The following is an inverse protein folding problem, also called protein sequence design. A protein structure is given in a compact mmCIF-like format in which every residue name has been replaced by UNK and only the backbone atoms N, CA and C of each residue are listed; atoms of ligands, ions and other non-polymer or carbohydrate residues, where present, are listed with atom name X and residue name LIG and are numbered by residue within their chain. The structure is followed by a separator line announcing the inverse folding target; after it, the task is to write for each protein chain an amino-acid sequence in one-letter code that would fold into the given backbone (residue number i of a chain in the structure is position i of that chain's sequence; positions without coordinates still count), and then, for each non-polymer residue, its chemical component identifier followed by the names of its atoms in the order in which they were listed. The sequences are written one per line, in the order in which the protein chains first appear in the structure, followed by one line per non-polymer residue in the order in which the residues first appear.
data_IF_554394857934
#
_entry.id   IF_554394857934
#
_cell.length_a   1.000
_cell.length_b   1.000
_cell.length_c   1.000
_cell.angle_alpha   90.00
_cell.angle_beta   90.00
_cell.angle_gamma   90.00
#
_symmetry.space_group_name_H-M   'P 1'
#
loop_
_entity.id
_entity.type
_entity.pdbx_description
1 polymer ?
#
# COMPACT_ATOMS: atom_id res chain seq x y z
N UNK A 1 15.92 -41.31 45.09
CA UNK A 1 14.63 -41.04 43.91
C UNK A 1 13.94 -42.40 43.34
N UNK A 2 12.83 -42.76 43.25
CA UNK A 2 12.19 -43.59 42.26
C UNK A 2 12.68 -43.86 41.14
N UNK A 3 12.69 -45.03 40.26
CA UNK A 3 12.77 -45.16 38.81
C UNK A 3 11.75 -44.78 38.23
N UNK A 4 10.34 -44.75 38.62
CA UNK A 4 9.08 -43.81 38.48
C UNK A 4 9.47 -42.44 38.18
N UNK A 5 9.47 -41.52 39.39
CA UNK A 5 10.36 -39.65 39.32
C UNK A 5 11.47 -39.71 38.34
N UNK A 6 12.38 -41.10 38.01
CA UNK A 6 13.48 -40.62 36.91
C UNK A 6 12.87 -40.04 35.33
N UNK A 7 11.72 -40.78 35.29
CA UNK A 7 11.40 -41.34 33.92
C UNK A 7 9.99 -40.19 33.69
N UNK A 8 9.49 -39.66 34.82
CA UNK A 8 8.32 -38.47 34.75
C UNK A 8 9.58 -37.30 34.73
N UNK A 9 10.69 -36.86 35.13
CA UNK A 9 11.17 -35.79 34.70
C UNK A 9 12.14 -36.03 33.15
N UNK A 10 12.33 -37.42 33.32
CA UNK A 10 13.20 -37.25 31.44
C UNK A 10 12.00 -36.79 30.86
N UNK A 11 10.85 -37.25 30.40
CA UNK A 11 9.38 -37.22 29.90
C UNK A 11 9.51 -35.81 29.80
N UNK A 12 9.35 -35.05 30.73
CA UNK A 12 9.00 -33.59 31.37
C UNK A 12 10.19 -32.30 30.42
N UNK A 13 11.15 -32.85 30.78
CA UNK A 13 12.70 -32.50 30.05
C UNK A 13 12.39 -32.41 28.39
N UNK A 14 12.24 -33.75 27.82
CA UNK A 14 12.07 -33.64 26.26
C UNK A 14 10.48 -32.76 25.88
N UNK A 15 9.52 -33.09 26.49
CA UNK A 15 8.56 -32.11 26.25
C UNK A 15 9.18 -30.69 26.24
N UNK A 16 9.44 -30.40 27.47
CA UNK A 16 10.21 -28.89 27.32
C UNK A 16 10.60 -28.39 26.12
N UNK A 17 11.54 -29.36 25.76
CA UNK A 17 12.82 -29.19 24.59
C UNK A 17 11.83 -29.38 23.25
N UNK A 18 11.13 -30.03 23.11
CA UNK A 18 10.53 -30.16 22.19
C UNK A 18 9.25 -28.74 21.94
N UNK A 19 8.93 -28.47 22.71
CA UNK A 19 8.25 -26.91 22.93
C UNK A 19 9.03 -26.07 22.65
N UNK A 20 9.83 -25.65 23.29
CA UNK A 20 11.28 -24.80 22.81
C UNK A 20 11.76 -25.19 21.82
N UNK A 21 11.85 -25.53 20.61
CA UNK A 21 12.09 -25.59 19.81
C UNK A 21 10.74 -25.50 18.51
N UNK A 22 10.13 -25.93 18.63
CA UNK A 22 8.68 -25.40 18.21
C UNK A 22 7.98 -23.71 18.32
N UNK A 23 8.49 -23.43 19.24
CA UNK A 23 8.62 -22.21 19.61
C UNK A 23 9.58 -20.81 18.70
N UNK A 24 10.87 -21.58 18.99
CA UNK A 24 11.77 -20.96 18.22
C UNK A 24 11.33 -21.11 16.55
N UNK A 25 11.01 -22.09 16.22
CA UNK A 25 11.14 -22.31 14.88
C UNK A 25 9.69 -21.55 14.13
N UNK A 26 8.57 -21.42 14.96
CA UNK A 26 7.16 -20.53 14.70
C UNK A 26 7.67 -18.95 14.78
N UNK A 27 8.54 -18.33 15.94
CA UNK A 27 9.19 -16.90 16.05
C UNK A 27 9.91 -16.82 14.69
N UNK A 28 11.25 -17.98 14.53
CA UNK A 28 11.71 -17.66 12.90
C UNK A 28 10.58 -17.60 12.03
N UNK A 29 9.98 -17.88 11.86
CA UNK A 29 8.72 -18.10 10.46
C UNK A 29 8.22 -16.89 10.58
N UNK A 30 7.59 -16.02 11.92
CA UNK A 30 6.63 -14.93 12.16
C UNK A 30 7.59 -13.70 11.53
N UNK A 31 9.26 -13.76 12.25
CA UNK A 31 10.02 -12.55 11.85
C UNK A 31 10.16 -13.04 10.66
N UNK A 32 10.63 -13.58 9.33
CA UNK A 32 10.21 -14.02 8.03
C UNK A 32 9.02 -13.49 7.29
N UNK A 33 8.18 -13.47 7.79
CA UNK A 33 6.18 -13.21 7.04
C UNK A 33 6.40 -11.64 7.46
N UNK A 34 6.54 -11.11 9.10
CA UNK A 34 6.84 -9.85 9.11
C UNK A 34 7.66 -8.87 8.30
N UNK A 35 8.78 -9.67 7.76
CA UNK A 35 9.17 -8.65 6.46
C UNK A 35 9.43 -8.96 5.35
N UNK A 36 8.52 -10.18 4.57
CA UNK A 36 8.16 -10.14 3.80
C UNK A 36 7.03 -8.95 3.42
N UNK A 37 5.88 -8.81 4.67
CA UNK A 37 4.70 -8.34 4.74
C UNK A 37 5.08 -6.61 4.40
N UNK A 38 6.14 -6.10 5.09
CA UNK A 38 6.61 -5.01 4.74
C UNK A 38 7.26 -4.64 3.51
N UNK A 39 7.92 -5.91 2.95
CA UNK A 39 8.58 -5.14 1.77
C UNK A 39 7.07 -5.05 0.74
N UNK A 40 5.94 -6.09 0.44
CA UNK A 40 5.09 -5.96 0.21
C UNK A 40 4.33 -4.93 0.02
N UNK A 41 4.08 -4.24 1.64
CA UNK A 41 3.13 -3.18 1.60
C UNK A 41 4.03 -1.48 0.68
N UNK A 42 5.13 -2.31 1.01
CA UNK A 42 6.34 -0.97 0.47
C UNK A 42 6.23 -0.89 -1.33
N UNK A 43 6.29 -1.78 -2.13
CA UNK A 43 5.64 -2.45 -2.90
C UNK A 43 4.67 -2.04 -3.80
N UNK A 44 3.83 -2.08 -3.07
CA UNK A 44 2.36 -2.08 -2.94
C UNK A 44 1.93 -0.03 -2.72
N UNK A 45 2.54 0.25 -1.96
CA UNK A 45 2.88 1.94 -1.93
C UNK A 45 3.55 2.46 -3.19
N UNK A 46 4.84 1.77 -3.53
CA UNK A 46 4.73 2.41 -5.32
C UNK A 46 4.44 2.56 -6.42
N UNK A 47 3.73 1.36 -6.49
CA UNK A 47 2.87 0.73 -7.56
C UNK A 47 1.71 1.94 -7.19
N UNK A 48 0.87 1.81 -6.02
CA UNK A 48 -0.29 2.85 -6.13
C UNK A 48 0.06 4.72 -6.27
N UNK A 49 1.52 5.15 -6.62
CA UNK A 49 1.95 6.39 -6.58
C UNK A 49 2.23 6.23 -8.31
N UNK A 50 2.98 4.80 -9.10
CA UNK A 50 3.09 5.02 -10.01
C UNK A 50 1.53 5.10 -10.88
N UNK A 51 0.75 4.57 -10.88
CA UNK A 51 -0.65 4.45 -11.43
C UNK A 51 -0.90 5.54 -11.34
N UNK A 52 -0.95 6.15 -10.07
CA UNK A 52 -1.70 8.01 -9.94
C UNK A 52 -0.79 8.55 -10.69
N UNK A 53 0.50 8.46 -11.20
CA UNK A 53 1.19 8.94 -12.27
C UNK A 53 0.94 9.13 -13.68
N UNK A 54 0.54 7.68 -14.41
CA UNK A 54 0.14 7.08 -15.02
C UNK A 54 -1.15 7.58 -15.48
N UNK A 55 -2.50 8.00 -14.57
CA UNK A 55 -3.39 8.24 -14.33
C UNK A 55 -3.47 10.03 -15.03
N UNK A 56 -2.47 10.73 -13.83
CA UNK A 56 -2.53 12.13 -14.28
C UNK A 56 -1.77 12.40 -15.57
N UNK A 57 -0.84 11.88 -15.93
CA UNK A 57 0.01 12.05 -17.49
C UNK A 57 -1.44 11.34 -18.60
N UNK A 58 -1.97 10.62 -18.24
CA UNK A 58 -2.97 10.33 -19.43
C UNK A 58 -4.23 11.20 -19.40
N UNK A 59 -4.73 11.78 -18.09
CA UNK A 59 -5.32 13.20 -18.12
C UNK A 59 -4.97 14.22 -18.76
N UNK A 60 -3.24 14.35 -18.37
CA UNK A 60 -2.75 15.60 -18.97
C UNK A 60 -3.12 15.15 -21.02
N UNK A 61 -2.04 13.81 -21.59
CA UNK A 61 -2.31 13.56 -22.66
C UNK A 61 -3.91 13.74 -23.37
N UNK A 62 -4.92 13.27 -22.88
CA UNK A 62 -6.42 13.06 -23.30
C UNK A 62 -6.58 14.79 -23.27
N UNK A 63 -6.23 15.73 -22.83
CA UNK A 63 -6.86 16.93 -22.70
C UNK A 63 -5.81 18.17 -23.83
N UNK A 64 -4.53 17.38 -23.79
CA UNK A 64 -3.99 18.09 -25.06
C UNK A 64 -4.74 17.48 -26.50
N UNK A 65 -5.02 16.56 -26.54
CA UNK A 65 -5.39 15.61 -27.70
C UNK A 65 -7.25 16.40 -27.95
N UNK A 66 -8.13 16.51 -26.60
CA UNK A 66 -8.98 17.26 -27.29
C UNK A 66 -9.10 18.57 -27.52
N UNK A 67 -7.69 19.50 -27.56
CA UNK A 67 -7.48 20.68 -27.68
C UNK A 67 -7.12 21.14 -29.42
N UNK A 68 -6.82 19.70 -29.96
CA UNK A 68 -5.99 19.57 -30.98
C UNK A 68 -7.33 18.71 -31.83
N UNK A 69 -8.00 18.32 -31.83
CA UNK A 69 -9.44 17.48 -33.39
C UNK A 69 -10.10 18.92 -33.22
N UNK A 70 -10.63 19.52 -34.21
CA UNK A 70 -11.36 20.55 -34.04
C UNK A 70 -12.89 19.80 -34.93
N UNK A 71 -13.76 19.78 -34.15
CA UNK A 71 -15.02 20.45 -34.36
C UNK A 71 -16.55 20.70 -33.53
N UNK A 72 -16.58 19.97 -32.58
CA UNK A 72 -17.19 19.73 -31.84
C UNK A 72 -16.83 19.92 -30.31
N UNK A 73 -15.53 19.51 -30.14
CA UNK A 73 -14.70 19.35 -28.66
C UNK A 73 -14.11 21.23 -28.38
N UNK A 74 -13.97 21.68 -29.32
CA UNK A 74 -13.37 23.26 -29.03
C UNK A 74 -14.16 23.89 -27.92
N UNK A 75 -15.67 23.99 -27.98
CA UNK A 75 -16.54 24.72 -26.69
C UNK A 75 -16.67 23.85 -25.53
N UNK A 76 -16.91 22.46 -25.31
CA UNK A 76 -16.90 21.42 -24.26
C UNK A 76 -15.34 21.87 -23.39
N UNK A 77 -14.06 22.01 -24.23
CA UNK A 77 -12.66 21.91 -23.55
C UNK A 77 -12.60 23.59 -23.18
N UNK A 78 -13.21 24.59 -23.70
CA UNK A 78 -13.46 26.00 -23.51
C UNK A 78 -14.57 25.89 -21.73
N UNK A 79 -15.71 25.44 -22.13
CA UNK A 79 -16.62 25.03 -20.79
C UNK A 79 -15.63 24.27 -19.58
N UNK A 80 -14.91 23.42 -20.09
CA UNK A 80 -13.83 22.74 -18.50
C UNK A 80 -13.14 23.61 -18.47
N UNK A 81 -12.08 24.60 -19.30
CA UNK A 81 -11.15 25.28 -18.84
C UNK A 81 -12.00 26.29 -17.90
N UNK A 82 -13.15 27.11 -18.13
CA UNK A 82 -14.44 28.14 -17.29
C UNK A 82 -14.44 27.65 -16.24
N UNK A 83 -14.68 25.98 -15.69
CA UNK A 83 -15.03 25.64 -14.67
C UNK A 83 -13.98 25.39 -13.86
N UNK A 84 -12.85 25.00 -13.95
CA UNK A 84 -11.62 24.87 -13.84
C UNK A 84 -11.21 26.67 -12.91
N UNK A 85 -10.91 27.02 -13.99
CA UNK A 85 -10.43 28.80 -13.55
C UNK A 85 -12.14 29.07 -12.47
N UNK A 86 -12.96 28.72 -12.33
CA UNK A 86 -13.77 29.20 -11.52
C UNK A 86 -13.33 28.51 -9.85
N UNK A 87 -13.54 27.58 -10.28
CA UNK A 87 -12.40 26.67 -8.63
C UNK A 87 -11.64 27.03 -8.01
N UNK A 88 -10.36 27.75 -9.14
CA UNK A 88 -9.36 27.84 -8.63
C UNK A 88 -9.73 29.80 -8.09
N UNK A 89 -10.50 30.34 -8.16
CA UNK A 89 -10.72 31.70 -7.94
C UNK A 89 -11.47 31.34 -6.62
N UNK A 90 -12.61 30.32 -6.77
CA UNK A 90 -12.84 30.23 -5.18
C UNK A 90 -12.26 29.39 -4.63
N UNK A 91 -11.29 28.45 -4.38
CA UNK A 91 -10.01 28.15 -3.56
C UNK A 91 -9.65 29.34 -3.24
N UNK A 92 -8.74 30.17 -4.14
CA UNK A 92 -8.61 31.82 -3.86
C UNK A 92 -8.83 32.82 -2.80
N UNK A 93 -10.48 32.98 -3.09
CA UNK A 93 -11.03 33.22 -2.09
C UNK A 93 -11.02 32.57 -1.16
N UNK A 94 -11.64 31.29 -0.37
CA UNK A 94 -11.25 30.80 0.38
C UNK A 94 -9.93 31.18 1.35
N UNK A 95 -9.11 31.65 0.79
CA UNK A 95 -7.73 31.13 0.99
C UNK A 95 -7.21 32.97 1.44
N UNK A 96 -8.26 33.65 1.06
CA UNK A 96 -7.81 35.46 1.43
C UNK A 96 -9.06 35.72 2.48
N UNK A 97 -9.11 34.28 2.88
CA UNK A 97 -10.36 34.83 4.09
C UNK A 97 -9.57 34.45 6.00
#
# INVERSE_FOLDING_TARGET
MTIEQEEIISQLKYKARLLMAKFLALKKENESLILEKNELITIVEKQKKEISSLEQQYTTARLAQSVLVPTEDRETAKAQIKRIVREIDECIALLNK
#
